data_IF_705712116294
#
_entry.id   IF_705712116294
#
_cell.length_a   1.000
_cell.length_b   1.000
_cell.length_c   1.000
_cell.angle_alpha   90.00
_cell.angle_beta   90.00
_cell.angle_gamma   90.00
#
_symmetry.space_group_name_H-M   'P 1'
#
loop_
_entity.id
_entity.type
_entity.pdbx_description
1 polymer ?
#
# COMPACT_ATOMS: atom_id res chain seq x y z
N UNK A 1 48.19 -28.10 16.39
CA UNK A 1 48.87 -26.85 16.07
C UNK A 1 48.02 -25.48 16.10
N UNK A 2 47.48 -25.31 17.14
CA UNK A 2 46.98 -24.06 17.08
C UNK A 2 47.88 -23.06 16.91
N UNK A 3 47.61 -21.19 16.95
CA UNK A 3 46.40 -20.43 16.86
C UNK A 3 46.71 -19.52 15.95
N UNK A 4 45.09 -18.47 16.30
CA UNK A 4 45.32 -17.49 17.07
C UNK A 4 43.91 -16.33 16.86
N UNK A 5 43.88 -16.39 17.85
CA UNK A 5 42.70 -15.25 18.32
C UNK A 5 42.65 -13.71 17.57
N UNK A 6 41.68 -13.01 17.38
CA UNK A 6 41.54 -11.47 17.53
C UNK A 6 40.44 -11.29 17.61
N UNK A 7 39.84 -10.51 18.94
CA UNK A 7 38.84 -9.98 19.34
C UNK A 7 39.37 -8.28 18.65
N UNK A 8 38.21 -7.59 18.00
CA UNK A 8 37.57 -6.21 18.66
C UNK A 8 36.63 -5.88 18.96
N UNK A 9 36.22 -5.33 20.47
CA UNK A 9 35.53 -4.64 20.56
C UNK A 9 35.56 -2.98 20.77
N UNK A 10 34.88 -2.33 20.00
CA UNK A 10 34.44 -0.76 19.56
C UNK A 10 33.97 -0.51 20.84
N UNK A 11 34.26 -0.22 21.50
CA UNK A 11 32.72 0.80 22.42
C UNK A 11 32.60 2.01 21.60
N UNK A 12 31.63 2.85 21.14
CA UNK A 12 31.23 4.19 20.80
C UNK A 12 30.24 4.60 21.92
N UNK A 13 31.17 5.57 22.28
CA UNK A 13 30.14 6.65 23.22
C UNK A 13 29.90 7.65 23.12
N UNK A 14 27.89 7.59 23.04
CA UNK A 14 27.84 9.21 22.74
C UNK A 14 27.01 10.14 23.82
N UNK A 15 27.84 11.10 23.59
CA UNK A 15 27.33 12.31 24.77
C UNK A 15 25.72 12.90 24.40
N UNK A 16 25.35 12.89 25.66
CA UNK A 16 24.46 13.70 25.71
C UNK A 16 24.81 15.26 25.44
N UNK A 17 24.25 15.79 24.47
CA UNK A 17 24.71 17.46 24.53
C UNK A 17 22.61 18.03 25.12
N UNK A 18 22.76 18.57 26.35
CA UNK A 18 21.44 19.23 27.19
C UNK A 18 21.86 20.55 26.16
N UNK A 19 21.02 21.23 25.40
CA UNK A 19 21.07 22.61 25.64
C UNK A 19 19.73 23.41 25.73
N UNK A 20 19.27 23.94 27.36
CA UNK A 20 19.11 24.81 27.87
C UNK A 20 18.89 26.19 28.10
N UNK A 21 18.23 27.35 27.04
CA UNK A 21 18.03 28.74 27.41
C UNK A 21 16.75 29.35 27.21
N UNK A 22 16.47 29.31 27.66
CA UNK A 22 15.51 30.50 28.54
C UNK A 22 15.69 32.04 27.60
N UNK A 23 14.42 32.32 27.42
CA UNK A 23 14.78 33.81 28.06
C UNK A 23 13.51 34.52 27.42
N UNK A 24 12.51 34.50 28.59
CA UNK A 24 11.08 35.49 27.91
C UNK A 24 11.38 36.92 27.78
N UNK A 25 10.75 37.56 26.55
CA UNK A 25 10.57 38.83 26.64
C UNK A 25 8.70 39.23 26.60
N UNK A 26 8.07 39.76 27.72
CA UNK A 26 6.95 40.49 27.81
C UNK A 26 7.29 41.28 26.86
N UNK A 27 6.38 42.20 26.51
CA UNK A 27 5.61 43.62 25.11
C UNK A 27 4.09 43.83 25.27
N UNK A 28 3.94 43.90 26.27
CA UNK A 28 2.53 44.99 26.39
C UNK A 28 2.34 45.71 25.16
N UNK A 29 1.47 45.06 24.20
CA UNK A 29 1.17 46.45 23.20
C UNK A 29 -0.62 45.72 22.68
N UNK A 30 -1.46 46.67 23.77
CA UNK A 30 -2.76 46.88 23.45
C UNK A 30 -2.68 47.43 22.22
N UNK A 31 -3.84 46.53 20.73
CA UNK A 31 -4.42 47.82 19.73
C UNK A 31 -5.59 46.50 19.51
N UNK A 32 -6.18 48.14 19.45
CA UNK A 32 -7.91 47.60 18.91
C UNK A 32 -8.18 46.66 17.61
N UNK A 33 -9.27 45.84 17.43
CA UNK A 33 -9.97 45.88 16.35
C UNK A 33 -9.72 44.63 15.42
N UNK A 34 -11.32 44.20 15.20
CA UNK A 34 -12.21 43.67 13.91
C UNK A 34 -11.93 42.09 14.65
N UNK A 35 -12.57 41.39 15.50
CA UNK A 35 -13.72 40.24 15.25
C UNK A 35 -13.21 39.51 13.77
N UNK A 36 -12.25 39.64 12.82
CA UNK A 36 -12.56 38.68 11.67
C UNK A 36 -13.16 37.02 11.93
N UNK A 37 -13.82 36.86 11.85
CA UNK A 37 -14.91 35.45 12.00
C UNK A 37 -14.06 34.87 10.60
N UNK A 38 -12.79 34.17 11.52
CA UNK A 38 -12.39 33.26 10.31
C UNK A 38 -13.19 32.07 10.52
N UNK A 39 -14.44 31.62 9.70
CA UNK A 39 -15.37 30.75 9.37
C UNK A 39 -14.31 29.88 8.71
N UNK A 40 -13.72 28.83 9.41
CA UNK A 40 -13.15 27.76 8.94
C UNK A 40 -14.13 26.73 7.81
N UNK A 41 -14.59 27.62 6.95
CA UNK A 41 -15.31 26.54 5.55
C UNK A 41 -14.77 25.61 5.77
N UNK A 42 -15.44 24.24 6.15
CA UNK A 42 -14.89 22.80 5.93
C UNK A 42 -14.73 22.52 4.50
N UNK A 43 -13.96 22.49 4.01
CA UNK A 43 -13.26 22.22 2.86
C UNK A 43 -14.10 20.93 2.16
N UNK A 44 -14.97 21.13 1.55
CA UNK A 44 -15.46 20.12 0.85
C UNK A 44 -14.18 19.40 0.21
N UNK A 45 -13.90 18.19 0.81
CA UNK A 45 -13.35 17.42 0.22
C UNK A 45 -14.24 16.71 -0.87
N UNK A 46 -13.97 17.80 -2.20
CA UNK A 46 -14.32 17.17 -3.40
C UNK A 46 -14.11 15.55 -3.28
N UNK A 47 -14.89 15.16 -3.66
CA UNK A 47 -14.85 13.82 -3.59
C UNK A 47 -13.93 13.55 -5.04
N UNK A 48 -12.69 13.29 -5.27
CA UNK A 48 -12.39 12.80 -6.49
C UNK A 48 -12.78 11.69 -6.94
N UNK A 49 -14.11 11.57 -7.47
CA UNK A 49 -14.28 10.59 -8.48
C UNK A 49 -13.15 10.00 -9.02
N UNK A 50 -12.80 9.28 -8.79
CA UNK A 50 -11.34 8.52 -9.59
C UNK A 50 -11.92 8.32 -11.08
N UNK A 51 -11.61 9.61 -11.71
CA UNK A 51 -12.12 9.12 -13.06
C UNK A 51 -10.95 8.52 -14.05
N UNK A 52 -11.69 7.23 -13.99
CA UNK A 52 -10.65 6.49 -14.44
C UNK A 52 -10.97 6.32 -16.16
N UNK A 53 -9.72 6.38 -16.99
CA UNK A 53 -9.82 6.88 -18.18
C UNK A 53 -10.68 5.64 -18.98
N UNK A 54 -11.53 5.67 -20.09
CA UNK A 54 -12.25 4.85 -20.65
C UNK A 54 -11.45 3.93 -21.71
N UNK A 55 -11.71 2.74 -21.38
CA UNK A 55 -11.48 1.16 -21.67
C UNK A 55 -9.97 0.79 -20.99
N UNK A 56 -9.76 1.54 -19.72
CA UNK A 56 -9.59 0.75 -18.44
C UNK A 56 -9.84 0.24 -17.63
N UNK A 57 -8.98 -0.56 -17.23
CA UNK A 57 -9.88 -1.96 -16.01
C UNK A 57 -11.20 -1.13 -15.00
N UNK A 58 -10.21 0.16 -14.52
CA UNK A 58 -11.00 1.07 -13.44
C UNK A 58 -11.81 1.81 -14.18
N UNK A 59 -12.22 1.54 -15.52
CA UNK A 59 -13.40 2.19 -15.87
C UNK A 59 -14.62 0.86 -15.82
N UNK A 60 -14.78 -0.37 -15.41
CA UNK A 60 -15.31 -1.52 -15.88
C UNK A 60 -15.01 -1.64 -14.13
N UNK A 61 -16.44 -2.20 -13.46
CA UNK A 61 -16.44 -1.77 -12.01
C UNK A 61 -16.43 -3.50 -11.71
N UNK A 62 -16.54 -4.50 -12.66
CA UNK A 62 -16.93 -5.73 -12.61
C UNK A 62 -15.11 -6.09 -12.26
N UNK A 63 -14.23 -6.22 -13.19
CA UNK A 63 -12.59 -5.90 -13.67
C UNK A 63 -12.10 -5.52 -12.39
N UNK A 64 -12.22 -4.09 -12.23
CA UNK A 64 -12.01 -3.35 -11.33
C UNK A 64 -12.00 -4.15 -10.06
N UNK A 65 -12.98 -4.32 -9.65
CA UNK A 65 -13.69 -5.16 -8.09
C UNK A 65 -12.84 -6.49 -8.15
N UNK A 66 -12.96 -7.27 -9.27
CA UNK A 66 -11.91 -8.16 -9.04
C UNK A 66 -10.38 -8.40 -9.03
N UNK A 67 -10.02 -7.17 -9.74
CA UNK A 67 -8.56 -6.75 -9.59
C UNK A 67 -8.44 -6.45 -8.14
N UNK A 68 -8.67 -5.77 -7.58
CA UNK A 68 -9.21 -5.10 -5.88
C UNK A 68 -9.11 -6.29 -5.01
N UNK A 69 -9.88 -7.22 -5.15
CA UNK A 69 -9.99 -8.53 -4.64
C UNK A 69 -8.64 -9.66 -5.16
N UNK A 70 -8.25 -9.19 -6.34
CA UNK A 70 -6.72 -10.40 -5.93
C UNK A 70 -5.36 -9.60 -5.61
N UNK A 71 -5.42 -8.23 -5.41
CA UNK A 71 -4.35 -7.27 -4.48
C UNK A 71 -4.82 -7.48 -3.31
N UNK A 72 -5.84 -7.42 -2.60
CA UNK A 72 -5.85 -7.89 -1.15
C UNK A 72 -5.67 -9.58 -1.19
N UNK A 73 -5.99 -9.98 -1.86
CA UNK A 73 -5.84 -11.53 -1.06
C UNK A 73 -4.11 -12.13 -1.78
N UNK A 74 -3.60 -11.15 -2.26
CA UNK A 74 -2.02 -10.99 -2.26
C UNK A 74 -0.97 -10.72 -0.91
N UNK A 75 -1.89 -9.45 -0.53
CA UNK A 75 -1.62 -8.68 0.29
C UNK A 75 -1.73 -9.13 1.51
N UNK A 76 -2.87 -10.23 2.11
CA UNK A 76 -2.91 -11.52 2.75
C UNK A 76 -2.21 -12.12 2.79
N UNK A 77 -1.75 -12.62 2.10
CA UNK A 77 -0.91 -13.84 1.67
C UNK A 77 0.44 -13.72 2.32
N UNK A 78 0.88 -12.27 1.79
CA UNK A 78 2.08 -11.41 2.11
C UNK A 78 2.58 -11.28 3.45
N UNK A 79 1.61 -10.20 3.93
CA UNK A 79 2.01 -10.17 5.57
C UNK A 79 1.87 -11.33 6.72
N UNK A 80 1.05 -12.58 5.90
CA UNK A 80 1.21 -13.61 6.83
C UNK A 80 2.45 -14.12 6.71
N UNK A 81 2.93 -14.40 5.02
CA UNK A 81 4.32 -14.46 5.37
C UNK A 81 5.56 -14.11 5.60
N UNK A 82 5.39 -12.75 5.45
CA UNK A 82 6.72 -11.92 6.04
C UNK A 82 6.16 -10.49 6.72
N UNK A 83 5.53 -10.49 7.99
CA UNK A 83 5.45 -9.12 8.42
C UNK A 83 5.83 -8.15 8.25
N UNK A 84 7.25 -8.27 8.66
CA UNK A 84 8.46 -7.40 9.13
C UNK A 84 8.73 -6.56 7.16
N UNK A 85 8.68 -7.30 6.75
CA UNK A 85 9.15 -6.53 5.38
C UNK A 85 7.80 -6.70 4.31
N UNK A 86 6.54 -6.25 5.03
CA UNK A 86 5.62 -5.97 4.19
C UNK A 86 5.56 -4.91 3.58
N UNK A 87 4.98 -4.88 2.37
CA UNK A 87 4.82 -3.01 1.70
C UNK A 87 3.38 -3.55 1.06
N UNK A 88 2.61 -2.72 1.29
CA UNK A 88 1.27 -2.59 0.41
C UNK A 88 1.73 -2.27 -1.06
N UNK A 89 2.10 -1.01 -0.96
CA UNK A 89 2.90 -0.45 -2.52
C UNK A 89 3.55 -1.22 -3.30
N UNK A 90 4.20 -2.04 -2.94
CA UNK A 90 5.00 -2.88 -4.04
C UNK A 90 4.18 -3.90 -4.47
N UNK A 91 3.44 -4.45 -4.75
CA UNK A 91 2.32 -4.53 -5.37
C UNK A 91 1.98 -3.92 -6.63
N UNK A 92 1.71 -2.59 -6.40
CA UNK A 92 1.17 -1.58 -7.36
C UNK A 92 2.75 -1.10 -8.22
N UNK A 93 3.74 -0.76 -7.69
CA UNK A 93 4.87 -0.30 -8.48
C UNK A 93 5.18 -1.44 -9.28
N UNK A 94 5.09 -2.93 -9.04
CA UNK A 94 5.53 -4.05 -9.73
C UNK A 94 4.72 -4.08 -11.02
N UNK A 95 3.19 -4.00 -10.82
CA UNK A 95 2.05 -3.82 -11.63
C UNK A 95 2.41 -2.71 -12.70
N UNK A 96 2.81 -1.35 -12.34
CA UNK A 96 3.02 -0.15 -13.01
C UNK A 96 4.51 -0.62 -13.95
N UNK A 97 5.61 -1.31 -13.37
CA UNK A 97 6.79 -1.28 -14.07
C UNK A 97 6.82 -2.36 -14.79
N UNK A 98 5.54 -3.26 -14.80
CA UNK A 98 5.48 -4.25 -15.76
C UNK A 98 4.70 -3.91 -17.40
N UNK A 99 3.21 -2.87 -16.55
CA UNK A 99 2.36 -2.98 -17.76
C UNK A 99 2.17 -1.57 -18.11
N UNK A 100 3.29 -0.67 -17.72
CA UNK A 100 3.43 0.76 -17.93
C UNK A 100 2.65 1.50 -17.64
N UNK A 101 1.51 1.17 -16.62
CA UNK A 101 0.56 2.18 -16.46
C UNK A 101 -0.07 1.56 -14.50
N UNK A 102 -0.62 2.66 -14.04
CA UNK A 102 -0.98 2.25 -12.81
C UNK A 102 -2.19 1.49 -13.05
N UNK A 103 -2.26 -0.14 -11.62
CA UNK A 103 -3.24 -1.12 -11.83
C UNK A 103 -4.43 -0.73 -12.40
N UNK A 104 -5.30 0.36 -11.93
CA UNK A 104 -6.70 0.83 -12.10
C UNK A 104 -6.54 1.95 -13.87
N UNK A 105 -5.64 2.16 -14.81
CA UNK A 105 -5.32 2.24 -15.84
C UNK A 105 -4.84 1.91 -16.78
N UNK A 106 -4.64 0.54 -16.46
CA UNK A 106 -4.37 -0.84 -17.13
C UNK A 106 -5.35 -0.94 -18.27
N UNK A 107 -5.24 -0.95 -19.90
CA UNK A 107 -6.02 -1.08 -20.72
C UNK A 107 -6.91 -2.88 -20.33
N UNK A 108 -8.38 -2.40 -20.98
CA UNK A 108 -9.35 -3.61 -20.26
C UNK A 108 -8.79 -4.83 -21.38
N UNK A 109 -8.17 -4.35 -22.46
CA UNK A 109 -7.86 -5.44 -23.56
C UNK A 109 -7.02 -6.20 -22.47
N UNK A 110 -5.73 -5.63 -21.46
CA UNK A 110 -4.57 -6.67 -21.15
C UNK A 110 -5.44 -7.04 -19.42
N UNK A 111 -6.48 -7.26 -19.52
CA UNK A 111 -7.61 -7.50 -18.39
C UNK A 111 -6.96 -8.96 -17.53
N UNK A 112 -6.83 -9.98 -18.76
CA UNK A 112 -6.72 -11.61 -18.60
C UNK A 112 -5.15 -11.43 -18.61
N UNK A 113 -4.09 -10.53 -18.86
CA UNK A 113 -2.50 -10.49 -18.43
C UNK A 113 -2.41 -10.20 -17.21
N UNK A 114 -2.88 -9.31 -16.91
CA UNK A 114 -3.07 -8.49 -15.26
C UNK A 114 -3.57 -9.44 -14.38
N UNK A 115 -4.59 -10.40 -14.73
CA UNK A 115 -4.89 -11.59 -14.02
C UNK A 115 -3.99 -12.57 -13.57
N UNK A 116 -3.76 -12.66 -14.56
CA UNK A 116 -2.55 -13.85 -14.93
C UNK A 116 -1.37 -13.78 -14.09
N UNK A 117 -0.55 -11.77 -13.69
CA UNK A 117 0.15 -11.47 -12.98
C UNK A 117 -0.25 -11.93 -11.56
N UNK A 118 -1.06 -11.66 -11.54
CA UNK A 118 -1.67 -11.23 -9.91
C UNK A 118 -1.65 -13.18 -9.77
N UNK A 119 -2.54 -13.70 -10.32
CA UNK A 119 -2.57 -14.99 -9.78
C UNK A 119 -0.69 -15.51 -9.57
N UNK A 120 -0.12 -15.70 -10.37
CA UNK A 120 1.46 -15.89 -10.35
C UNK A 120 1.47 -15.55 -9.00
N UNK A 121 1.54 -14.45 -8.81
CA UNK A 121 2.11 -13.75 -7.55
C UNK A 121 1.63 -13.85 -6.52
N UNK A 122 0.32 -14.14 -6.09
CA UNK A 122 -0.22 -14.98 -5.33
C UNK A 122 0.28 -16.50 -4.82
N UNK A 123 0.61 -16.79 -6.07
CA UNK A 123 0.89 -18.56 -5.92
C UNK A 123 2.15 -18.32 -5.40
N UNK A 124 2.66 -17.66 -6.11
CA UNK A 124 4.55 -17.43 -5.46
C UNK A 124 5.10 -17.53 -3.95
N UNK A 125 3.99 -17.09 -3.28
CA UNK A 125 3.47 -16.71 -1.74
C UNK A 125 4.07 -18.12 -1.04
N UNK A 126 4.72 -17.83 0.30
CA UNK A 126 4.44 -19.39 1.05
C UNK A 126 3.00 -19.97 1.43
N UNK A 127 1.58 -18.76 1.82
CA UNK A 127 0.35 -19.05 1.94
C UNK A 127 -0.09 -20.15 0.41
N UNK A 128 0.56 -19.33 -0.63
CA UNK A 128 0.11 -19.67 -2.33
C UNK A 128 0.40 -21.34 -2.60
N UNK A 129 1.73 -21.27 -2.10
CA UNK A 129 2.28 -22.85 -2.25
C UNK A 129 1.96 -23.72 -1.46
N UNK A 130 1.64 -23.41 -0.20
CA UNK A 130 1.05 -24.55 0.74
C UNK A 130 -0.31 -24.56 0.68
N UNK A 131 -1.03 -23.91 0.08
CA UNK A 131 -2.46 -24.03 -0.52
C UNK A 131 -2.44 -25.21 -1.64
N UNK A 132 -1.69 -24.74 -2.79
CA UNK A 132 -1.53 -25.63 -3.72
C UNK A 132 -1.37 -26.75 -3.29
N UNK A 133 -0.24 -27.20 -2.33
CA UNK A 133 0.32 -28.70 -1.97
C UNK A 133 -1.00 -29.45 -1.43
N UNK A 134 -1.64 -28.64 -0.96
CA UNK A 134 -2.96 -29.14 -0.05
C UNK A 134 -4.13 -29.44 -1.08
N UNK A 135 -3.83 -28.79 -2.00
CA UNK A 135 -5.22 -28.87 -3.58
C UNK A 135 -6.21 -28.04 -2.95
N UNK A 136 -5.86 -26.84 -2.26
CA UNK A 136 -6.74 -25.75 -2.06
C UNK A 136 -6.59 -24.52 -2.84
N UNK A 137 -7.98 -23.87 -3.55
CA UNK A 137 -7.53 -23.25 -4.37
C UNK A 137 -7.29 -21.79 -4.18
N UNK A 138 -6.45 -20.86 -4.62
CA UNK A 138 -6.14 -19.67 -4.02
C UNK A 138 -6.60 -18.23 -4.37
N UNK A 139 -7.59 -18.42 -5.52
CA UNK A 139 -8.74 -17.72 -5.51
C UNK A 139 -9.80 -18.41 -6.43
N UNK A 140 -11.00 -17.64 -6.61
CA UNK A 140 -11.89 -18.04 -7.45
C UNK A 140 -11.88 -17.32 -9.04
N UNK A 141 -12.52 -17.64 -9.97
CA UNK A 141 -12.28 -17.46 -11.13
C UNK A 141 -12.77 -16.29 -11.26
N UNK A 142 -13.04 -15.34 -11.90
CA UNK A 142 -13.75 -13.62 -12.07
C UNK A 142 -15.08 -14.26 -12.27
N UNK A 143 -16.08 -14.86 -13.01
CA UNK A 143 -17.07 -15.51 -12.97
C UNK A 143 -17.52 -15.83 -12.02
N UNK A 144 -17.23 -16.42 -11.12
CA UNK A 144 -16.76 -17.36 -10.23
C UNK A 144 -17.55 -16.01 -8.26
N UNK A 145 -16.56 -15.07 -9.19
CA UNK A 145 -16.08 -13.84 -8.22
C UNK A 145 -17.72 -12.84 -8.28
N UNK A 146 -18.48 -12.68 -9.84
CA UNK A 146 -19.37 -12.10 -9.75
C UNK A 146 -20.33 -12.63 -9.74
N UNK A 147 -20.76 -13.88 -9.80
CA UNK A 147 -21.76 -14.43 -9.15
C UNK A 147 -21.94 -14.74 -7.60
N UNK A 148 -20.73 -14.23 -7.00
CA UNK A 148 -21.08 -14.22 -5.23
C UNK A 148 -20.93 -13.14 -4.88
N UNK A 149 -20.80 -12.01 -5.90
CA UNK A 149 -20.96 -10.56 -5.70
C UNK A 149 -22.57 -10.40 -6.01
N UNK A 150 -22.88 -11.04 -6.77
CA UNK A 150 -24.40 -10.79 -7.24
C UNK A 150 -25.45 -11.20 -6.43
N UNK A 151 -24.87 -12.42 -5.67
CA UNK A 151 -25.69 -12.87 -4.70
C UNK A 151 -25.66 -12.43 -2.81
N UNK A 152 -24.99 -11.43 -2.85
CA UNK A 152 -25.05 -10.87 -1.60
C UNK A 152 -25.93 -9.33 -1.41
#
# INVERSE_FOLDING_TARGET
>A
MKPGSSRRVGKSTRKNGANVSSIARIHDGAHNGSATTNQIRPGRRANRANVYPRGSIGSDLEQRNYVEYLVDRYHQAREISSPTRFSYAAIFTNIERKFGAPTYFVSQTRFDDLVKYLHQRIDATLLGKNNRARGIRNYPSPEEFAAEQAAR
#
